data_IF_976663816195
#
_entry.id   IF_976663816195
#
_cell.length_a   1.000
_cell.length_b   1.000
_cell.length_c   1.000
_cell.angle_alpha   90.00
_cell.angle_beta   90.00
_cell.angle_gamma   90.00
#
_symmetry.space_group_name_H-M   'P 1'
#
loop_
_entity.id
_entity.type
_entity.pdbx_description
1 polymer ?
#
# COMPACT_ATOMS: atom_id res chain seq x y z
N UNK A 1 -19.37 3.15 17.17
CA UNK A 1 -18.48 2.54 18.57
C UNK A 1 -17.24 3.20 17.53
N UNK A 2 -16.30 3.57 18.01
CA UNK A 2 -15.06 3.85 17.21
C UNK A 2 -14.07 3.12 17.29
N UNK A 3 -14.11 2.07 15.93
CA UNK A 3 -12.87 1.00 15.80
C UNK A 3 -11.42 1.30 16.04
N UNK A 4 -10.44 1.02 16.82
CA UNK A 4 -9.16 1.35 16.92
C UNK A 4 -9.13 0.43 15.75
N UNK A 5 -8.43 1.20 14.26
CA UNK A 5 -8.25 0.49 13.30
C UNK A 5 -6.48 -0.27 13.67
N UNK A 6 -5.92 0.65 14.53
CA UNK A 6 -4.41 -0.41 14.71
C UNK A 6 -4.95 -1.75 15.51
N UNK A 7 -5.94 -1.87 16.79
CA UNK A 7 -6.46 -3.04 17.25
C UNK A 7 -6.67 -3.93 16.29
N UNK A 8 -7.82 -3.36 15.34
CA UNK A 8 -8.14 -4.56 14.07
C UNK A 8 -6.84 -4.97 12.90
N UNK A 9 -5.94 -4.17 12.73
CA UNK A 9 -4.65 -4.26 12.34
C UNK A 9 -3.81 -5.30 12.88
N UNK A 10 -3.60 -5.04 13.95
CA UNK A 10 -2.98 -6.14 14.97
C UNK A 10 -3.45 -7.51 14.89
N UNK A 11 -5.19 -8.06 15.06
CA UNK A 11 -5.49 -8.96 15.08
C UNK A 11 -6.02 -9.91 13.74
N UNK A 12 -5.75 -8.84 12.48
CA UNK A 12 -5.74 -9.08 11.11
C UNK A 12 -4.81 -10.18 10.69
N UNK A 13 -5.37 -11.63 10.13
CA UNK A 13 -4.23 -12.99 9.42
C UNK A 13 -3.48 -11.92 8.41
N UNK A 14 -4.49 -10.94 7.53
CA UNK A 14 -4.02 -10.66 6.25
C UNK A 14 -4.78 -9.68 6.19
N UNK A 15 -4.25 -8.58 5.29
CA UNK A 15 -4.66 -7.63 4.89
C UNK A 15 -4.21 -7.18 3.31
N UNK A 16 -5.11 -6.30 2.51
CA UNK A 16 -4.83 -5.85 1.17
C UNK A 16 -5.00 -4.29 1.55
N UNK A 17 -4.17 -3.25 0.54
CA UNK A 17 -4.49 -1.81 0.69
C UNK A 17 -4.55 -1.64 -0.78
N UNK A 18 -5.32 -0.30 -0.60
CA UNK A 18 -5.84 0.35 -2.18
C UNK A 18 -4.52 1.35 -1.90
N UNK A 19 -4.13 2.00 -2.90
CA UNK A 19 -3.37 3.55 -3.15
C UNK A 19 -4.20 4.61 -4.29
N UNK A 20 -4.51 5.40 -3.85
CA UNK A 20 -5.03 6.23 -4.92
C UNK A 20 -4.14 7.54 -5.16
N UNK A 21 -3.75 7.90 -5.84
CA UNK A 21 -2.96 9.25 -6.16
C UNK A 21 -3.84 10.78 -7.11
N UNK A 22 -4.34 11.71 -6.49
CA UNK A 22 -5.43 12.09 -7.50
C UNK A 22 -4.79 13.69 -6.88
N UNK A 23 -4.88 14.28 -8.10
CA UNK A 23 -5.11 16.21 -8.15
C UNK A 23 -6.19 16.86 -8.29
N UNK A 24 -6.16 17.84 -7.51
CA UNK A 24 -7.52 18.81 -6.96
C UNK A 24 -6.73 19.72 -6.66
N UNK A 25 -7.47 20.83 -7.35
CA UNK A 25 -7.37 22.04 -7.15
C UNK A 25 -5.93 22.37 -7.11
N UNK A 26 -5.23 21.83 -8.37
CA UNK A 26 -3.46 22.37 -8.43
C UNK A 26 -2.46 21.18 -6.99
N UNK A 27 -3.43 20.89 -6.54
CA UNK A 27 -2.63 20.11 -5.14
C UNK A 27 -2.79 18.54 -5.71
N UNK A 28 -1.78 17.86 -5.10
CA UNK A 28 -1.74 16.33 -5.06
C UNK A 28 -1.73 15.69 -4.08
N UNK A 29 -2.92 14.58 -3.33
CA UNK A 29 -3.44 13.87 -2.24
C UNK A 29 -3.41 12.49 -2.66
N UNK A 30 -2.73 11.57 -1.94
CA UNK A 30 -2.80 10.58 -1.56
C UNK A 30 -3.93 10.11 -0.67
N UNK A 31 -4.62 9.01 -0.39
CA UNK A 31 -5.63 8.14 -0.04
C UNK A 31 -4.85 6.61 -0.02
N UNK A 32 -4.93 6.59 0.96
CA UNK A 32 -4.82 4.67 0.92
C UNK A 32 -6.21 4.42 2.27
N UNK A 33 -6.49 2.86 1.49
CA UNK A 33 -7.36 2.32 2.40
C UNK A 33 -6.65 1.01 2.57
N UNK A 34 -7.04 0.22 3.79
CA UNK A 34 -7.27 -1.46 4.13
C UNK A 34 -8.24 -1.81 4.03
N UNK A 35 -7.92 -3.20 3.54
CA UNK A 35 -9.13 -4.03 3.41
C UNK A 35 -8.74 -5.40 4.43
N UNK A 36 -9.80 -6.14 5.05
CA UNK A 36 -9.49 -7.21 5.79
C UNK A 36 -10.67 -7.94 5.81
N UNK A 37 -10.84 -9.05 6.04
CA UNK A 37 -11.92 -10.40 6.57
C UNK A 37 -12.14 -10.20 8.01
N UNK A 38 -13.14 -9.84 8.76
CA UNK A 38 -13.57 -10.15 9.74
C UNK A 38 -13.53 -11.11 10.00
N UNK A 39 -12.81 -11.64 11.43
CA UNK A 39 -12.48 -13.39 11.40
C UNK A 39 -14.16 -13.83 12.01
N UNK A 40 -14.50 -12.88 12.21
CA UNK A 40 -15.99 -13.43 13.19
C UNK A 40 -17.03 -13.52 12.16
N UNK A 41 -17.34 -12.69 11.53
CA UNK A 41 -18.29 -12.48 10.27
C UNK A 41 -18.14 -12.36 8.95
N UNK A 42 -16.88 -12.76 8.60
CA UNK A 42 -16.04 -13.53 7.19
C UNK A 42 -16.85 -12.55 6.36
N UNK A 43 -16.89 -11.09 6.59
CA UNK A 43 -17.27 -10.19 5.85
C UNK A 43 -15.58 -9.49 5.56
N UNK A 44 -15.98 -8.79 4.34
CA UNK A 44 -14.73 -7.57 4.01
C UNK A 44 -15.24 -7.00 4.97
N UNK A 45 -14.07 -5.95 5.01
CA UNK A 45 -14.07 -4.48 5.95
C UNK A 45 -12.89 -3.89 5.00
N UNK A 46 -13.41 -2.47 5.27
CA UNK A 46 -12.20 -1.35 4.94
C UNK A 46 -12.11 -0.49 6.12
N UNK A 47 -11.67 0.69 5.51
CA UNK A 47 -11.23 1.77 6.61
C UNK A 47 -9.75 2.16 5.67
N UNK A 48 -10.72 3.90 5.19
CA UNK A 48 -9.61 4.82 4.73
C UNK A 48 -8.33 4.94 6.32
N UNK A 49 -7.03 4.90 5.90
CA UNK A 49 -6.42 5.18 6.42
C UNK A 49 -5.74 6.21 6.64
N UNK A 50 -5.14 6.83 5.07
CA UNK A 50 -4.77 8.04 4.77
C UNK A 50 -5.75 8.76 3.98
N UNK A 51 -5.38 10.24 4.01
CA UNK A 51 -5.61 11.12 3.22
C UNK A 51 -5.29 12.03 3.54
N UNK A 52 -3.51 12.23 2.65
CA UNK A 52 -2.98 13.78 3.15
C UNK A 52 -2.47 14.26 1.73
N UNK A 53 -1.69 15.05 1.76
CA UNK A 53 -0.91 16.07 0.54
C UNK A 53 0.36 15.51 0.08
N UNK A 54 -0.20 14.95 -0.75
CA UNK A 54 1.54 14.28 -1.35
C UNK A 54 2.49 15.31 -2.32
N UNK A 55 3.51 15.72 -1.67
CA UNK A 55 4.43 16.70 -2.15
C UNK A 55 5.66 15.88 -2.80
N UNK A 56 5.96 16.80 -3.98
CA UNK A 56 7.19 16.43 -4.55
C UNK A 56 6.85 15.68 -5.87
N UNK A 57 7.51 15.23 -6.83
CA UNK A 57 7.19 14.57 -7.78
C UNK A 57 6.56 12.91 -7.96
N UNK A 58 5.83 12.42 -8.49
CA UNK A 58 5.30 11.51 -8.29
C UNK A 58 6.41 10.13 -8.96
N UNK A 59 7.42 10.30 -8.60
CA UNK A 59 8.45 8.97 -8.70
C UNK A 59 7.99 7.83 -7.86
N UNK A 60 8.21 6.88 -8.20
CA UNK A 60 8.11 5.39 -8.08
C UNK A 60 8.54 5.22 -6.49
N UNK A 61 9.63 6.14 -5.79
CA UNK A 61 10.67 5.81 -4.54
C UNK A 61 9.96 6.85 -3.92
N UNK A 62 9.35 7.86 -3.85
CA UNK A 62 8.57 8.62 -3.08
C UNK A 62 7.33 8.11 -2.45
N UNK A 63 6.49 7.50 -3.60
CA UNK A 63 5.79 6.78 -3.36
C UNK A 63 5.26 5.18 -2.49
N UNK A 64 6.76 4.72 -3.07
CA UNK A 64 7.01 3.44 -1.98
C UNK A 64 7.59 4.06 -0.22
N UNK A 65 8.30 4.74 -0.27
CA UNK A 65 8.98 5.35 0.59
C UNK A 65 7.56 6.25 1.88
N UNK A 66 6.71 6.54 0.84
CA UNK A 66 5.10 7.35 1.57
C UNK A 66 4.61 6.23 2.44
N UNK A 67 4.38 4.93 0.93
CA UNK A 67 3.63 3.78 1.63
C UNK A 67 4.22 3.11 2.80
N UNK A 68 5.45 2.72 2.84
CA UNK A 68 6.37 1.86 3.71
C UNK A 68 6.19 3.05 5.25
N UNK A 69 6.19 4.28 5.12
CA UNK A 69 6.17 5.15 6.26
C UNK A 69 4.28 5.06 6.99
N UNK A 70 3.72 4.93 5.94
CA UNK A 70 1.96 4.54 6.22
C UNK A 70 1.88 3.10 7.05
N UNK A 71 2.49 2.28 6.65
CA UNK A 71 2.31 0.84 7.06
C UNK A 71 3.32 0.92 8.75
N UNK A 72 4.01 1.38 8.95
CA UNK A 72 4.79 1.40 9.91
C UNK A 72 3.97 2.28 10.85
N UNK A 73 3.46 3.84 10.53
CA UNK A 73 2.50 4.24 11.66
C UNK A 73 1.17 3.32 12.10
N UNK A 74 1.05 2.73 11.34
CA UNK A 74 -0.33 1.82 11.63
C UNK A 74 -0.21 0.43 12.16
N UNK A 75 1.21 0.14 12.07
CA UNK A 75 1.79 -1.66 13.02
C UNK A 75 0.97 -2.13 11.91
N UNK A 76 1.45 -1.68 10.77
CA UNK A 76 0.87 -2.62 9.91
C UNK A 76 2.54 -3.49 9.35
N UNK A 77 2.65 -4.96 10.15
CA UNK A 77 3.93 -5.80 9.26
C UNK A 77 3.47 -6.02 8.11
N UNK A 78 4.63 -5.74 7.09
CA UNK A 78 4.65 -5.95 5.47
C UNK A 78 4.64 -7.07 5.39
N UNK A 79 4.84 -9.00 6.53
CA UNK A 79 4.40 -9.78 6.45
C UNK A 79 3.05 -9.86 6.02
N UNK A 80 2.20 -9.24 6.99
CA UNK A 80 0.44 -9.68 6.79
C UNK A 80 0.03 -8.82 5.24
N UNK A 81 0.86 -8.08 4.95
CA UNK A 81 0.37 -7.58 3.66
C UNK A 81 0.27 -8.08 2.29
N UNK A 82 -0.61 -8.67 1.78
CA UNK A 82 -0.65 -9.50 0.96
C UNK A 82 -0.67 -9.21 -0.49
N UNK A 83 -1.51 -7.83 -0.70
CA UNK A 83 -1.32 -6.71 -1.95
C UNK A 83 -1.40 -5.36 -1.55
N UNK A 84 -1.04 -4.22 -2.13
CA UNK A 84 -1.45 -3.45 -2.66
C UNK A 84 -1.93 -3.06 -3.73
N UNK A 85 -3.15 -2.29 -4.02
CA UNK A 85 -3.53 -2.08 -5.52
C UNK A 85 -3.42 -0.69 -5.15
N UNK A 86 -3.38 -0.46 -7.19
CA UNK A 86 -2.60 1.36 -7.39
C UNK A 86 -3.63 1.65 -8.79
N UNK A 87 -3.92 2.90 -8.60
CA UNK A 87 -4.66 3.26 -9.99
C UNK A 87 -3.50 2.99 -11.02
N UNK A 88 -3.83 3.06 -12.37
CA UNK A 88 -2.92 2.87 -13.42
C UNK A 88 -2.53 3.75 -13.90
N UNK A 89 -2.46 4.96 -13.07
CA UNK A 89 -1.36 6.26 -13.26
C UNK A 89 -0.49 5.63 -14.46
N UNK A 90 1.13 6.47 -14.93
CA UNK A 90 1.72 6.48 -15.91
C UNK A 90 2.57 5.98 -15.14
N UNK A 91 2.81 6.58 -14.18
CA UNK A 91 4.11 6.56 -12.87
C UNK A 91 4.03 5.16 -12.29
N UNK A 92 2.50 4.30 -11.98
CA UNK A 92 2.86 2.91 -11.57
C UNK A 92 3.06 2.06 -11.94
N UNK A 93 2.80 2.15 -13.64
CA UNK A 93 3.24 1.41 -14.59
C UNK A 93 5.07 1.63 -14.28
N UNK A 94 5.43 2.72 -14.93
CA UNK A 94 6.78 2.69 -14.73
C UNK A 94 7.55 2.38 -13.49
N UNK A 95 6.87 2.49 -12.04
CA UNK A 95 7.67 2.07 -11.01
C UNK A 95 7.26 0.72 -10.47
N UNK A 96 6.96 -0.54 -11.50
CA UNK A 96 6.72 -1.86 -11.15
C UNK A 96 7.43 -1.80 -12.35
N UNK A 97 7.45 -1.39 -13.48
CA UNK A 97 9.07 -1.94 -14.58
C UNK A 97 10.48 -1.44 -13.64
N UNK A 98 10.66 -0.29 -12.92
CA UNK A 98 12.11 -0.17 -12.87
C UNK A 98 12.26 -0.81 -11.33
N UNK A 99 11.17 -1.46 -10.97
CA UNK A 99 11.30 -2.57 -9.79
C UNK A 99 11.32 -3.98 -10.17
N UNK A 100 11.37 -4.49 -11.66
CA UNK A 100 11.59 -5.71 -11.81
C UNK A 100 10.11 -6.28 -11.55
N UNK A 101 8.90 -6.41 -11.35
CA UNK A 101 7.90 -6.26 -10.82
C UNK A 101 7.18 -6.69 -11.97
N UNK A 102 7.07 -8.04 -12.66
CA UNK A 102 6.23 -8.54 -13.77
C UNK A 102 5.55 -9.67 -13.10
N UNK A 103 4.15 -9.74 -13.61
CA UNK A 103 2.41 -10.48 -12.81
C UNK A 103 2.84 -11.96 -12.98
N UNK A 104 4.37 -12.85 -12.33
CA UNK A 104 4.27 -14.06 -11.40
C UNK A 104 5.14 -13.93 -10.11
N UNK A 105 4.94 -13.60 -9.17
CA UNK A 105 6.29 -14.10 -8.38
C UNK A 105 6.94 -14.87 -8.04
N UNK A 106 7.96 -14.86 -8.45
CA UNK A 106 9.07 -15.88 -7.63
C UNK A 106 10.80 -15.16 -8.62
N UNK A 107 11.10 -14.94 -7.08
CA UNK A 107 12.91 -14.24 -7.31
C UNK A 107 13.55 -15.64 -7.19
N UNK A 108 14.72 -15.14 -7.99
CA UNK A 108 16.37 -16.29 -7.95
C UNK A 108 17.05 -15.05 -7.25
N UNK A 109 18.07 -15.49 -6.26
CA UNK A 109 18.91 -14.25 -5.66
C UNK A 109 19.72 -13.57 -6.66
N UNK A 110 20.29 -12.62 -5.81
CA UNK A 110 21.62 -11.62 -5.75
C UNK A 110 21.41 -10.35 -6.70
N UNK A 111 20.35 -9.40 -6.07
CA UNK A 111 21.86 -8.17 -6.05
C UNK A 111 21.10 -7.43 -5.00
N UNK A 112 21.84 -6.36 -3.99
CA UNK A 112 21.27 -5.40 -3.43
C UNK A 112 20.41 -3.96 -4.23
N UNK A 113 19.15 -4.66 -4.45
CA UNK A 113 18.10 -3.87 -4.25
C UNK A 113 16.95 -3.82 -3.37
N UNK A 114 16.92 -3.28 -2.23
CA UNK A 114 15.92 -3.27 -1.09
C UNK A 114 14.17 -3.02 -2.02
N UNK A 115 13.67 -4.15 -2.36
CA UNK A 115 12.62 -4.99 -2.73
C UNK A 115 11.48 -4.06 -1.53
N UNK A 116 10.28 -3.96 -2.09
CA UNK A 116 9.41 -3.36 -0.87
C UNK A 116 8.93 -4.95 -0.13
N UNK A 117 8.43 -4.90 0.69
CA UNK A 117 7.91 -5.83 1.88
C UNK A 117 7.03 -6.61 1.27
N UNK A 118 6.21 -6.23 0.27
CA UNK A 118 4.82 -6.62 -0.04
C UNK A 118 4.48 -6.71 -1.53
N UNK A 119 3.35 -7.04 -2.46
CA UNK A 119 3.54 -7.23 -3.73
C UNK A 119 2.37 -6.11 -4.16
N UNK A 120 2.59 -5.33 -5.09
CA UNK A 120 1.93 -4.12 -5.66
C UNK A 120 1.63 -4.61 -6.88
N UNK A 121 0.40 -4.77 -6.67
CA UNK A 121 -0.46 -4.84 -8.10
C UNK A 121 -1.34 -3.34 -9.06
#
# INVERSE_FOLDING_TARGET
QMVDIKEVMKKASYICTTADIWTAANRRFMGVTVHWICQKTLERKSAAIVCRRFLGSHTWRNIGDLLMEINSSFGVNHEKIVSTVTDNGSNFVKAFRELGITDTCYIAEGRNIHKPPFNIL
#
